data_IF_266363165892
#
_entry.id   IF_266363165892
#
_cell.length_a   1.000
_cell.length_b   1.000
_cell.length_c   1.000
_cell.angle_alpha   90.00
_cell.angle_beta   90.00
_cell.angle_gamma   90.00
#
_symmetry.space_group_name_H-M   'P 1'
#
loop_
_entity.id
_entity.type
_entity.pdbx_description
1 polymer ?
#
# COMPACT_ATOMS: atom_id res chain seq x y z
N UNK A 1 -57.52 -43.68 10.50
CA UNK A 1 -55.92 -42.96 10.45
C UNK A 1 -55.85 -42.32 9.17
N UNK A 2 -55.93 -40.86 8.81
CA UNK A 2 -55.10 -40.49 8.09
C UNK A 2 -53.71 -40.32 7.66
N UNK A 3 -53.11 -40.59 6.59
CA UNK A 3 -51.74 -40.14 6.82
C UNK A 3 -51.44 -38.72 6.82
N UNK A 4 -50.91 -37.79 7.83
CA UNK A 4 -50.09 -37.17 7.83
C UNK A 4 -49.30 -36.39 6.69
N UNK A 5 -50.04 -36.01 6.12
CA UNK A 5 -49.02 -35.11 4.62
C UNK A 5 -48.29 -34.21 5.41
N UNK A 6 -46.96 -34.26 5.50
CA UNK A 6 -45.81 -33.17 5.34
C UNK A 6 -45.78 -32.13 4.70
N UNK A 7 -46.07 -31.00 4.82
CA UNK A 7 -46.03 -29.81 3.91
C UNK A 7 -44.36 -29.49 4.43
N UNK A 8 -43.54 -29.60 3.38
CA UNK A 8 -42.25 -29.13 3.47
C UNK A 8 -42.58 -27.38 2.85
N UNK A 9 -42.93 -26.38 3.87
CA UNK A 9 -41.82 -24.82 2.97
C UNK A 9 -40.64 -24.88 3.00
N UNK A 10 -40.19 -25.04 1.81
CA UNK A 10 -38.49 -24.68 1.58
C UNK A 10 -38.92 -23.01 1.82
N UNK A 11 -38.31 -22.53 2.81
CA UNK A 11 -38.22 -21.43 2.90
C UNK A 11 -36.56 -20.97 2.42
N UNK A 12 -36.48 -20.15 1.80
CA UNK A 12 -34.99 -19.69 0.93
C UNK A 12 -34.42 -18.78 2.17
N UNK A 13 -33.31 -18.92 2.52
CA UNK A 13 -32.60 -18.21 3.52
C UNK A 13 -32.15 -17.65 3.03
N UNK A 14 -31.22 -15.99 3.18
CA UNK A 14 -30.39 -14.92 2.84
C UNK A 14 -29.58 -14.86 3.73
N UNK A 15 -28.45 -15.07 3.18
CA UNK A 15 -27.42 -14.16 3.86
C UNK A 15 -27.24 -12.42 3.54
N UNK A 16 -27.23 -11.75 4.13
CA UNK A 16 -27.01 -9.72 3.78
C UNK A 16 -26.02 -9.36 4.13
N UNK A 17 -24.86 -9.65 3.65
CA UNK A 17 -24.11 -8.53 4.31
C UNK A 17 -23.79 -7.33 4.80
N UNK A 18 -23.79 -6.47 5.93
CA UNK A 18 -23.44 -5.44 6.43
C UNK A 18 -22.65 -4.42 4.99
N UNK A 19 -22.05 -4.73 4.19
CA UNK A 19 -21.00 -4.23 3.56
C UNK A 19 -20.76 -5.00 1.92
N UNK A 20 -20.93 -4.53 1.17
CA UNK A 20 -20.49 -4.97 -0.47
C UNK A 20 -19.09 -5.22 -0.65
N UNK A 21 -18.43 -4.56 -0.21
CA UNK A 21 -17.30 -4.79 0.02
C UNK A 21 -16.22 -4.07 1.56
N UNK A 22 -15.29 -5.41 1.77
CA UNK A 22 -14.20 -5.04 2.54
C UNK A 22 -12.62 -4.97 2.31
N UNK A 23 -12.39 -3.87 3.02
CA UNK A 23 -10.78 -3.56 3.16
C UNK A 23 -10.71 -4.11 4.06
N UNK A 24 -8.97 -4.62 3.99
CA UNK A 24 -8.61 -5.02 5.71
C UNK A 24 -6.74 -5.71 5.39
N UNK A 25 -6.03 -4.64 6.14
CA UNK A 25 -4.83 -4.68 5.97
C UNK A 25 -4.16 -6.13 6.48
N UNK A 26 -3.18 -6.69 6.27
CA UNK A 26 -2.86 -8.60 6.50
C UNK A 26 -2.70 -8.51 7.59
N UNK A 27 -2.45 -7.50 8.36
CA UNK A 27 -1.97 -8.04 9.84
C UNK A 27 -2.98 -7.28 10.73
N UNK A 28 -4.03 -6.98 10.36
CA UNK A 28 -5.17 -6.11 11.26
C UNK A 28 -6.46 -7.51 10.97
N UNK A 29 -7.06 -7.15 11.83
CA UNK A 29 -8.43 -7.89 11.95
C UNK A 29 -9.38 -6.61 11.52
N UNK A 30 -10.64 -7.51 10.79
CA UNK A 30 -12.20 -6.81 10.44
C UNK A 30 -13.11 -8.01 11.04
N UNK A 31 -14.03 -7.51 11.67
CA UNK A 31 -15.64 -7.91 11.59
C UNK A 31 -16.02 -8.31 10.20
N UNK A 32 -16.76 -9.38 9.83
CA UNK A 32 -17.33 -9.93 8.52
C UNK A 32 -18.86 -9.88 9.39
N UNK A 33 -20.07 -9.03 9.15
CA UNK A 33 -20.86 -9.18 10.02
C UNK A 33 -21.81 -9.42 8.77
N UNK A 34 -23.45 -10.36 9.30
CA UNK A 34 -24.34 -10.49 8.31
C UNK A 34 -25.44 -10.79 9.31
N UNK A 35 -26.81 -10.21 8.26
CA UNK A 35 -27.88 -11.11 8.81
C UNK A 35 -29.02 -11.93 7.67
N UNK A 36 -29.44 -12.74 8.78
CA UNK A 36 -30.20 -13.92 8.04
C UNK A 36 -31.67 -13.88 8.05
N UNK A 37 -32.40 -13.97 7.13
CA UNK A 37 -33.39 -13.69 7.18
C UNK A 37 -34.22 -14.70 6.16
N UNK A 38 -35.60 -15.25 6.61
CA UNK A 38 -36.68 -15.64 5.87
C UNK A 38 -36.80 -15.16 4.57
N UNK A 39 -36.62 -15.74 3.30
CA UNK A 39 -37.26 -14.50 2.02
C UNK A 39 -38.71 -14.35 2.01
N UNK A 40 -39.67 -15.53 2.11
CA UNK A 40 -41.08 -15.75 2.49
C UNK A 40 -41.66 -14.85 3.43
N UNK A 41 -41.07 -14.62 4.11
CA UNK A 41 -42.00 -13.37 5.47
C UNK A 41 -40.94 -12.32 6.06
N UNK A 42 -39.53 -12.10 5.28
CA UNK A 42 -38.83 -11.67 5.76
C UNK A 42 -38.41 -11.54 7.29
N UNK A 43 -38.85 -12.90 8.02
CA UNK A 43 -38.66 -12.85 9.43
C UNK A 43 -37.23 -13.11 9.72
N UNK A 44 -36.62 -12.89 10.67
CA UNK A 44 -35.10 -12.85 11.36
C UNK A 44 -35.15 -14.81 11.63
N UNK A 45 -33.52 -15.08 10.88
CA UNK A 45 -33.34 -16.67 11.44
C UNK A 45 -32.16 -16.85 12.33
N UNK A 46 -32.95 -17.48 13.65
CA UNK A 46 -32.21 -17.42 14.23
C UNK A 46 -31.19 -19.17 14.96
N UNK A 47 -30.61 -19.10 15.36
CA UNK A 47 -29.98 -20.87 15.11
C UNK A 47 -29.18 -21.21 14.24
N UNK A 48 -29.14 -20.46 12.84
CA UNK A 48 -28.64 -21.36 11.65
C UNK A 48 -27.42 -20.91 11.57
N UNK A 49 -26.31 -21.80 11.40
CA UNK A 49 -24.78 -21.64 10.68
C UNK A 49 -24.45 -21.01 9.62
N UNK A 50 -23.94 -20.07 9.91
CA UNK A 50 -23.22 -19.68 8.64
C UNK A 50 -21.42 -19.73 8.25
N UNK A 51 -21.55 -20.40 7.66
CA UNK A 51 -20.26 -20.69 7.13
C UNK A 51 -19.18 -19.88 6.23
N UNK A 52 -18.32 -18.29 6.09
CA UNK A 52 -17.58 -17.81 5.71
C UNK A 52 -16.62 -18.58 5.15
N UNK A 53 -16.21 -18.39 4.01
CA UNK A 53 -15.65 -19.27 2.71
C UNK A 53 -15.08 -18.30 2.15
N UNK A 54 -13.69 -18.12 2.12
CA UNK A 54 -12.59 -17.10 1.17
C UNK A 54 -12.19 -18.12 -0.16
N UNK A 55 -11.99 -17.57 -1.10
CA UNK A 55 -11.57 -17.73 -2.19
C UNK A 55 -10.10 -17.12 -2.73
N UNK A 56 -9.37 -18.14 -2.28
CA UNK A 56 -8.07 -18.24 -2.43
C UNK A 56 -7.42 -18.28 -3.30
N UNK A 57 -7.58 -17.81 -5.11
CA UNK A 57 -7.23 -18.18 -6.31
C UNK A 57 -7.76 -19.59 -7.06
N UNK A 58 -8.59 -20.54 -6.57
CA UNK A 58 -8.58 -21.90 -6.89
C UNK A 58 -9.12 -22.52 -5.59
N UNK A 59 -9.04 -22.09 -4.49
CA UNK A 59 -9.09 -23.07 -3.28
C UNK A 59 -10.24 -22.23 -2.56
N UNK A 60 -11.20 -22.60 -2.25
CA UNK A 60 -12.31 -21.90 -1.18
C UNK A 60 -11.80 -22.94 0.62
N UNK A 61 -11.33 -21.53 1.39
CA UNK A 61 -11.16 -21.85 2.34
C UNK A 61 -11.96 -21.42 3.64
N UNK A 62 -12.84 -22.25 4.46
CA UNK A 62 -13.73 -22.14 5.56
C UNK A 62 -12.68 -21.14 6.48
N UNK A 63 -13.26 -20.11 6.35
CA UNK A 63 -12.33 -19.03 7.79
C UNK A 63 -13.02 -18.89 9.00
N UNK A 64 -14.27 -19.75 8.98
CA UNK A 64 -14.77 -19.68 10.39
C UNK A 64 -16.37 -19.67 10.35
N UNK A 65 -16.96 -20.57 10.78
CA UNK A 65 -18.66 -20.60 11.16
C UNK A 65 -19.00 -19.71 12.35
N UNK A 66 -20.35 -19.15 12.32
CA UNK A 66 -21.05 -18.25 13.09
C UNK A 66 -22.58 -19.06 13.44
N UNK A 67 -23.02 -19.33 14.27
CA UNK A 67 -24.46 -19.65 14.43
C UNK A 67 -24.90 -18.10 14.59
N UNK A 68 -26.14 -17.52 14.08
CA UNK A 68 -27.00 -16.23 14.03
C UNK A 68 -27.80 -16.74 15.40
N UNK A 69 -28.05 -15.07 16.12
CA UNK A 69 -28.39 -14.83 16.76
C UNK A 69 -29.51 -14.92 16.93
N UNK A 70 -30.85 -14.28 17.91
CA UNK A 70 -32.33 -14.54 17.52
C UNK A 70 -33.06 -13.25 16.66
N UNK A 71 -31.99 -12.50 16.91
CA UNK A 71 -32.40 -11.29 15.65
C UNK A 71 -31.56 -11.68 14.16
N UNK A 72 -31.29 -13.38 13.75
CA UNK A 72 -30.73 -13.07 13.02
C UNK A 72 -29.00 -12.67 12.42
N UNK A 73 -28.74 -12.17 13.22
CA UNK A 73 -26.88 -11.83 13.49
C UNK A 73 -26.40 -12.35 13.28
N UNK A 74 -25.08 -12.28 12.55
CA UNK A 74 -23.72 -13.50 12.53
C UNK A 74 -22.68 -11.85 12.50
N UNK A 75 -21.63 -12.23 13.68
CA UNK A 75 -20.40 -11.72 13.61
C UNK A 75 -19.07 -12.85 13.73
N UNK A 76 -17.86 -12.09 12.43
CA UNK A 76 -16.83 -13.12 12.28
C UNK A 76 -15.90 -12.34 12.84
N UNK A 77 -15.08 -12.60 14.00
CA UNK A 77 -13.53 -11.75 13.46
C UNK A 77 -12.75 -13.12 12.74
N UNK A 78 -11.98 -12.20 11.65
CA UNK A 78 -11.01 -12.37 10.57
C UNK A 78 -9.75 -11.60 10.59
N UNK A 79 -8.81 -12.04 10.16
CA UNK A 79 -7.77 -11.60 10.06
C UNK A 79 -6.98 -12.48 8.50
N UNK A 80 -6.23 -11.70 7.65
CA UNK A 80 -5.94 -12.23 6.47
C UNK A 80 -4.57 -12.72 6.37
N UNK A 81 -4.42 -13.04 7.60
CA UNK A 81 -2.79 -13.29 7.89
C UNK A 81 -2.01 -14.45 7.00
N UNK A 82 -1.10 -14.27 6.15
CA UNK A 82 -0.18 -14.88 4.98
C UNK A 82 -0.72 -14.96 3.60
N UNK A 83 -2.14 -14.18 3.54
CA UNK A 83 -2.96 -14.15 2.73
C UNK A 83 -2.08 -12.98 1.71
N UNK A 84 -1.59 -12.85 0.34
CA UNK A 84 -1.15 -12.40 -0.43
C UNK A 84 -1.67 -10.75 -0.61
N UNK A 85 -1.45 -10.07 -0.79
CA UNK A 85 -2.34 -8.60 -0.92
C UNK A 85 -2.89 -8.99 -2.57
N UNK A 86 -4.32 -8.90 -3.00
CA UNK A 86 -5.16 -8.72 -3.69
C UNK A 86 -6.65 -8.42 -3.24
N UNK A 87 -7.35 -8.85 -4.53
CA UNK A 87 -8.92 -8.91 -4.83
C UNK A 87 -9.42 -10.52 -4.47
N UNK A 88 -9.95 -10.69 -3.86
CA UNK A 88 -10.91 -11.81 -3.68
C UNK A 88 -12.03 -12.09 -2.84
N UNK A 89 -12.80 -13.29 -3.52
CA UNK A 89 -14.41 -13.44 -2.91
C UNK A 89 -14.54 -13.79 -1.60
N UNK A 90 -15.58 -13.21 -0.94
CA UNK A 90 -15.70 -13.75 0.60
C UNK A 90 -17.48 -14.53 -0.05
N UNK A 91 -17.26 -15.68 0.05
CA UNK A 91 -18.86 -16.53 0.39
C UNK A 91 -19.23 -16.53 1.30
N UNK A 92 -20.84 -16.16 2.12
CA UNK A 92 -21.44 -16.61 3.04
C UNK A 92 -22.18 -17.77 2.68
N UNK A 93 -22.07 -18.49 3.40
CA UNK A 93 -23.15 -19.79 3.11
C UNK A 93 -23.91 -20.63 4.08
N UNK A 94 -25.65 -20.46 4.29
CA UNK A 94 -25.99 -20.65 5.35
C UNK A 94 -26.67 -21.73 5.28
N UNK A 95 -26.23 -22.35 6.45
CA UNK A 95 -26.86 -24.25 7.07
C UNK A 95 -27.91 -24.15 7.81
N UNK A 96 -28.85 -24.63 7.40
CA UNK A 96 -29.78 -24.66 8.67
C UNK A 96 -29.61 -26.26 9.21
N UNK A 97 -29.01 -26.57 10.35
CA UNK A 97 -29.25 -27.72 11.05
C UNK A 97 -30.50 -28.82 11.67
N UNK A 98 -31.78 -28.72 10.97
CA UNK A 98 -32.81 -29.29 11.75
C UNK A 98 -32.83 -29.99 12.28
N UNK A 99 -32.29 -29.92 13.63
CA UNK A 99 -31.81 -30.75 14.72
C UNK A 99 -33.46 -31.34 15.70
N UNK A 100 -34.44 -30.68 15.48
CA UNK A 100 -36.00 -30.43 15.62
C UNK A 100 -36.53 -32.16 15.09
N UNK A 101 -35.89 -33.09 15.21
CA UNK A 101 -36.13 -34.55 15.63
C UNK A 101 -37.24 -34.61 14.37
N UNK A 102 -37.15 -34.00 13.36
CA UNK A 102 -37.37 -34.61 12.13
C UNK A 102 -36.78 -35.08 10.64
N UNK A 103 -35.45 -35.27 11.38
CA UNK A 103 -34.12 -35.70 10.66
C UNK A 103 -34.94 -37.03 10.17
N UNK A 104 -35.40 -37.47 9.31
CA UNK A 104 -35.12 -38.44 8.71
C UNK A 104 -35.14 -38.16 7.10
N UNK A 105 -33.52 -38.09 6.51
CA UNK A 105 -33.14 -37.86 5.74
C UNK A 105 -32.80 -36.61 4.95
N UNK A 106 -31.84 -35.59 5.07
CA UNK A 106 -30.80 -35.04 4.00
C UNK A 106 -31.16 -33.61 3.36
N UNK A 107 -32.08 -32.69 4.37
CA UNK A 107 -32.98 -31.77 4.05
C UNK A 107 -31.50 -30.41 4.59
N UNK A 108 -31.05 -30.33 3.92
CA UNK A 108 -30.13 -29.30 4.23
C UNK A 108 -30.46 -28.40 3.64
N UNK A 109 -31.54 -27.46 3.88
CA UNK A 109 -31.23 -26.00 3.10
C UNK A 109 -30.78 -24.93 3.02
N UNK A 110 -30.45 -25.23 1.61
CA UNK A 110 -29.11 -24.44 1.26
C UNK A 110 -29.76 -22.75 1.37
N UNK A 111 -29.08 -21.68 1.72
CA UNK A 111 -29.29 -20.42 1.96
C UNK A 111 -29.13 -20.12 0.53
N UNK A 112 -29.60 -19.14 -0.14
CA UNK A 112 -28.17 -18.28 -1.47
C UNK A 112 -26.84 -17.58 -0.73
N UNK A 113 -26.12 -18.19 -1.92
CA UNK A 113 -24.63 -17.10 -1.18
C UNK A 113 -24.69 -16.10 -1.47
N UNK A 114 -24.05 -15.35 -0.43
CA UNK A 114 -23.75 -13.59 -0.89
C UNK A 114 -22.19 -13.99 -1.04
N UNK A 115 -21.59 -12.89 -2.02
CA UNK A 115 -20.24 -12.62 -2.12
C UNK A 115 -20.52 -11.28 -1.95
N UNK A 116 -18.93 -11.09 -1.27
CA UNK A 116 -18.75 -9.90 -0.51
C UNK A 116 -17.48 -9.59 -0.88
N UNK A 117 -16.82 -8.60 -1.90
CA UNK A 117 -15.43 -8.84 -2.55
C UNK A 117 -14.70 -8.09 -1.38
N UNK A 118 -13.49 -9.19 -1.47
CA UNK A 118 -12.67 -8.28 0.22
C UNK A 118 -11.18 -7.74 -1.16
N UNK A 119 -10.84 -6.67 -0.82
CA UNK A 119 -9.43 -6.38 -0.70
C UNK A 119 -8.18 -6.60 0.33
N UNK A 120 -7.62 -7.26 0.24
CA UNK A 120 -6.68 -7.14 1.45
C UNK A 120 -4.98 -6.45 0.76
N UNK A 121 -4.99 -5.70 1.29
CA UNK A 121 -3.71 -4.36 1.95
C UNK A 121 -2.69 -5.05 2.29
N UNK A 122 -1.87 -4.42 1.97
CA UNK A 122 0.04 -4.58 3.53
C UNK A 122 0.72 -3.16 3.19
N UNK A 123 1.33 -3.22 4.01
CA UNK A 123 1.99 -2.09 4.70
C UNK A 123 3.50 -1.83 3.69
N UNK A 124 3.57 -0.66 3.06
CA UNK A 124 5.21 -0.66 1.92
C UNK A 124 6.05 -0.31 3.34
N UNK A 125 7.30 -0.59 2.59
CA UNK A 125 8.27 -0.14 3.47
C UNK A 125 9.68 0.00 2.29
N UNK A 126 10.54 0.68 2.37
CA UNK A 126 11.86 1.06 1.71
C UNK A 126 13.33 0.30 2.61
N UNK A 127 13.99 -0.01 1.17
CA UNK A 127 15.39 -0.28 1.52
C UNK A 127 16.60 0.68 0.39
N UNK A 128 16.72 1.17 0.81
CA UNK A 128 17.93 2.48 0.31
C UNK A 128 19.38 1.16 0.22
N UNK A 129 19.66 1.10 -1.24
CA UNK A 129 20.88 0.23 -1.51
C UNK A 129 22.08 1.13 -1.70
N UNK A 130 21.99 2.12 -2.41
CA UNK A 130 22.61 3.67 -2.45
C UNK A 130 22.07 4.74 -2.51
N UNK A 131 22.68 5.87 -2.23
CA UNK A 131 22.65 6.94 -1.82
C UNK A 131 23.73 7.84 -1.75
N UNK A 132 24.21 9.02 -2.33
CA UNK A 132 25.41 9.58 -2.00
C UNK A 132 25.07 10.87 -0.96
N UNK A 133 25.86 10.78 -0.11
CA UNK A 133 25.86 11.48 0.95
C UNK A 133 25.66 13.26 0.91
N UNK A 134 26.67 13.44 -0.35
CA UNK A 134 26.77 14.69 -0.41
C UNK A 134 26.91 14.76 -2.62
N UNK A 135 26.68 15.21 -2.82
CA UNK A 135 26.15 15.85 -4.39
C UNK A 135 26.55 17.43 -4.95
N UNK A 136 26.96 17.70 -6.25
CA UNK A 136 27.02 18.87 -6.31
C UNK A 136 25.86 19.87 -7.44
N UNK A 137 25.81 20.85 -6.72
CA UNK A 137 24.64 21.53 -7.63
C UNK A 137 24.35 21.35 -9.28
N UNK A 138 24.06 20.78 -10.08
CA UNK A 138 23.54 21.35 -11.07
C UNK A 138 24.24 19.44 -12.19
N UNK A 139 24.53 18.96 -10.87
CA UNK A 139 24.43 17.07 -11.52
C UNK A 139 23.90 16.66 -10.50
N UNK A 140 22.70 15.56 -11.58
CA UNK A 140 22.42 14.46 -11.33
C UNK A 140 22.64 13.03 -10.57
N UNK A 141 22.11 12.87 -9.81
CA UNK A 141 22.60 11.78 -9.12
C UNK A 141 21.73 10.54 -9.15
N UNK A 142 22.12 9.13 -8.65
CA UNK A 142 21.16 8.05 -8.85
C UNK A 142 20.97 7.63 -7.32
N UNK A 143 19.94 7.24 -6.67
CA UNK A 143 18.92 6.55 -5.84
C UNK A 143 18.60 5.42 -6.10
N UNK A 144 19.38 3.97 -5.76
CA UNK A 144 18.97 2.91 -5.89
C UNK A 144 18.71 2.11 -4.40
N UNK A 145 17.44 1.21 -4.86
CA UNK A 145 16.67 0.92 -4.03
C UNK A 145 15.65 -0.25 -4.30
N UNK A 146 14.76 -0.59 -2.86
CA UNK A 146 13.52 -1.26 -3.14
C UNK A 146 12.47 -0.79 -2.67
N UNK A 147 11.11 -1.09 -3.18
CA UNK A 147 10.09 -1.04 -1.75
C UNK A 147 9.94 -2.96 -1.47
N UNK A 148 9.47 -3.23 -0.20
CA UNK A 148 9.43 -4.03 0.19
C UNK A 148 8.00 -3.97 0.99
N UNK A 149 7.49 -5.47 1.14
CA UNK A 149 6.13 -5.50 1.78
C UNK A 149 6.34 -5.60 3.22
N UNK A 150 6.02 -4.65 4.68
CA UNK A 150 6.45 -4.84 5.08
C UNK A 150 5.75 -5.54 6.82
N UNK A 151 4.60 -6.09 6.14
CA UNK A 151 3.66 -7.20 7.08
C UNK A 151 3.85 -8.48 6.67
N UNK A 152 4.72 -8.87 5.68
CA UNK A 152 5.57 -10.34 5.71
C UNK A 152 6.74 -10.38 6.24
N UNK A 153 6.72 -11.35 7.00
CA UNK A 153 8.11 -11.72 8.18
C UNK A 153 9.39 -12.01 6.29
N UNK A 154 9.31 -12.67 5.51
CA UNK A 154 10.01 -12.74 4.25
C UNK A 154 10.42 -11.49 3.71
N UNK A 155 9.76 -10.15 3.81
CA UNK A 155 9.98 -8.65 3.36
C UNK A 155 9.98 -9.01 1.84
N UNK A 156 8.93 -9.26 0.62
CA UNK A 156 9.56 -9.71 -0.61
C UNK A 156 9.38 -8.55 -1.02
N UNK A 157 9.78 -8.58 -2.59
CA UNK A 157 9.82 -6.70 -3.43
C UNK A 157 8.34 -6.89 -3.29
N UNK A 158 8.02 -5.67 -3.49
CA UNK A 158 6.69 -5.33 -4.32
C UNK A 158 7.20 -4.47 -5.68
N UNK A 159 6.02 -4.85 -6.67
CA UNK A 159 6.82 -4.52 -8.05
C UNK A 159 5.14 -3.58 -8.24
N UNK A 160 5.40 -2.84 -9.72
CA UNK A 160 4.70 -2.31 -10.14
C UNK A 160 4.14 -0.88 -9.01
N UNK A 161 4.60 -0.59 -8.07
CA UNK A 161 4.32 0.19 -7.65
C UNK A 161 5.63 2.13 -8.03
N UNK A 162 3.89 3.03 -7.95
CA UNK A 162 4.32 4.40 -8.16
C UNK A 162 5.40 4.99 -7.38
N UNK A 163 6.32 5.49 -7.29
CA UNK A 163 7.16 6.53 -6.45
C UNK A 163 6.88 8.29 -6.70
N UNK A 164 7.50 9.03 -6.16
CA UNK A 164 7.52 10.43 -6.16
C UNK A 164 8.29 10.70 -5.39
N UNK A 165 9.03 11.62 -5.75
CA UNK A 165 10.87 11.97 -4.95
C UNK A 165 10.05 13.46 -5.06
N UNK A 166 10.75 13.99 -3.90
CA UNK A 166 10.77 15.45 -3.38
C UNK A 166 11.41 16.23 -2.39
N UNK A 167 12.29 17.21 -1.97
CA UNK A 167 12.81 17.65 -1.21
C UNK A 167 11.98 18.12 0.23
N UNK A 168 12.20 17.92 1.07
CA UNK A 168 11.28 18.01 2.42
C UNK A 168 11.24 19.08 2.46
N UNK A 169 11.87 20.30 2.23
CA UNK A 169 12.33 21.85 2.63
C UNK A 169 11.54 22.28 1.33
N UNK A 170 11.23 21.69 0.31
CA UNK A 170 9.93 22.10 -0.27
C UNK A 170 8.72 21.23 -1.21
N UNK A 171 8.29 20.59 -0.17
CA UNK A 171 7.81 19.65 -0.57
C UNK A 171 5.91 19.85 -1.39
N UNK A 172 6.07 21.08 -2.38
CA UNK A 172 5.46 21.44 -3.33
C UNK A 172 6.17 21.22 -4.44
N UNK A 173 7.18 20.98 -5.12
CA UNK A 173 8.05 20.73 -5.93
C UNK A 173 8.63 19.38 -5.91
N UNK A 174 8.05 18.75 -6.67
CA UNK A 174 7.94 17.21 -7.06
C UNK A 174 9.45 17.30 -8.10
N UNK A 175 10.36 16.15 -7.57
CA UNK A 175 11.79 16.48 -8.16
C UNK A 175 10.96 15.16 -9.41
N UNK A 176 10.86 14.22 -9.06
CA UNK A 176 9.72 12.84 -9.70
C UNK A 176 8.51 12.55 -9.69
N UNK A 177 7.95 12.06 -10.17
CA UNK A 177 6.82 11.75 -10.29
C UNK A 177 6.45 10.63 -11.02
N UNK A 178 5.53 9.70 -10.55
CA UNK A 178 5.18 8.46 -11.14
C UNK A 178 6.22 7.46 -11.57
N UNK A 179 7.34 7.41 -10.89
CA UNK A 179 7.95 6.36 -11.35
C UNK A 179 8.06 5.02 -10.78
N UNK A 180 7.49 4.37 -11.89
CA UNK A 180 7.33 3.03 -11.39
C UNK A 180 8.21 1.62 -10.96
N UNK A 181 8.23 1.37 -9.79
CA UNK A 181 8.96 0.43 -9.72
C UNK A 181 9.06 -1.15 -10.55
N UNK A 182 10.32 -1.97 -10.88
CA UNK A 182 10.82 -2.90 -11.68
C UNK A 182 9.64 -3.96 -11.39
N UNK A 183 9.83 -5.07 -12.37
CA UNK A 183 8.98 -6.15 -11.92
C UNK A 183 9.52 -7.16 -10.96
N UNK A 184 11.13 -7.01 -10.66
CA UNK A 184 11.50 -7.08 -9.48
C UNK A 184 11.41 -6.34 -8.07
N UNK A 185 10.57 -5.77 -7.90
CA UNK A 185 10.40 -4.25 -6.78
C UNK A 185 11.71 -3.25 -6.79
N UNK A 186 13.00 -2.93 -7.59
CA UNK A 186 13.41 -2.51 -7.15
C UNK A 186 13.21 -1.16 -8.38
N UNK A 187 14.16 -0.37 -7.46
CA UNK A 187 13.96 0.95 -8.49
C UNK A 187 15.80 1.65 -8.50
N UNK A 188 15.52 2.64 -9.70
CA UNK A 188 17.36 3.09 -9.91
C UNK A 188 17.09 4.33 -10.14
N UNK A 189 16.86 5.58 -9.30
CA UNK A 189 16.10 7.04 -10.18
C UNK A 189 17.53 7.75 -9.94
N UNK A 190 17.52 8.39 -11.30
CA UNK A 190 18.10 9.69 -11.80
C UNK A 190 17.28 10.89 -11.14
N UNK A 191 17.74 12.01 -9.63
CA UNK A 191 17.47 12.42 -9.32
C UNK A 191 18.65 14.05 -9.85
N UNK A 192 17.32 14.79 -10.34
CA UNK A 192 17.67 16.16 -10.88
C UNK A 192 18.62 17.41 -9.59
N UNK A 193 19.24 18.19 -9.84
CA UNK A 193 19.49 18.73 -8.62
C UNK A 193 19.92 20.54 -9.53
N UNK A 194 19.17 20.39 -10.68
CA UNK A 194 19.40 21.43 -11.61
C UNK A 194 18.20 22.13 -11.17
N UNK A 195 16.83 21.41 -10.71
CA UNK A 195 15.40 22.16 -11.23
C UNK A 195 14.97 22.83 -9.65
N UNK A 196 15.61 22.73 -8.88
CA UNK A 196 16.40 23.78 -7.54
C UNK A 196 16.35 25.36 -7.96
N UNK A 197 15.42 25.82 -8.84
CA UNK A 197 15.39 27.20 -9.23
C UNK A 197 15.08 28.49 -8.44
N UNK A 198 15.99 28.36 -7.23
CA UNK A 198 15.92 30.09 -6.39
C UNK A 198 17.02 29.85 -5.52
N UNK A 199 18.40 29.15 -5.89
CA UNK A 199 19.47 29.80 -5.34
C UNK A 199 19.43 29.26 -3.65
N UNK A 200 18.32 28.33 -3.31
CA UNK A 200 18.20 27.82 -1.62
C UNK A 200 18.82 26.63 -1.77
N UNK A 201 19.15 25.83 -2.83
CA UNK A 201 19.66 24.33 -2.60
C UNK A 201 20.55 23.86 -2.25
N UNK A 202 21.19 24.84 -2.25
CA UNK A 202 23.10 24.37 -1.27
C UNK A 202 22.51 24.00 0.56
N UNK A 203 23.08 22.99 0.88
CA UNK A 203 23.08 22.78 2.30
C UNK A 203 22.80 21.60 2.60
N UNK A 204 22.72 20.88 3.72
CA UNK A 204 21.62 19.64 3.94
C UNK A 204 20.45 19.92 3.71
N UNK A 205 20.15 18.98 2.68
CA UNK A 205 18.43 18.60 2.69
C UNK A 205 18.26 17.20 2.64
N UNK A 206 16.73 16.68 2.66
CA UNK A 206 16.42 15.96 3.26
C UNK A 206 15.48 15.35 2.06
N UNK A 207 15.97 14.25 1.16
CA UNK A 207 15.35 13.75 0.14
C UNK A 207 14.39 12.82 0.93
N UNK A 208 13.21 12.66 0.16
CA UNK A 208 12.14 12.10 0.62
C UNK A 208 11.62 11.20 -0.90
N UNK A 209 11.82 10.03 -0.61
CA UNK A 209 10.80 8.98 -1.70
C UNK A 209 9.70 8.24 -1.42
N UNK A 210 8.54 8.38 -1.56
CA UNK A 210 7.43 7.92 -1.18
C UNK A 210 6.75 6.91 -2.27
N UNK A 211 5.57 6.27 -1.40
CA UNK A 211 5.41 5.19 -2.56
C UNK A 211 3.89 6.34 -2.58
N UNK A 212 3.25 6.74 -3.95
CA UNK A 212 2.21 7.38 -4.85
C UNK A 212 0.44 6.72 -3.49
N UNK A 213 0.06 7.78 -3.17
CA UNK A 213 -1.24 7.00 -2.60
C UNK A 213 -2.33 6.87 -3.85
N UNK A 214 -2.90 5.21 -3.64
CA UNK A 214 -3.95 5.11 -4.85
C UNK A 214 -3.50 4.75 -5.67
N UNK A 215 -1.88 4.47 -6.06
CA UNK A 215 -1.43 4.08 -7.01
C UNK A 215 -1.23 2.58 -7.11
N UNK A 216 -1.93 1.70 -6.24
CA UNK A 216 -2.28 0.68 -5.69
C UNK A 216 -3.25 -0.01 -5.37
N UNK A 217 -4.23 -0.50 -5.29
CA UNK A 217 -5.14 -0.49 -4.30
C UNK A 217 -4.91 -1.64 -3.08
N UNK A 218 -3.65 -2.34 -3.55
CA UNK A 218 -2.97 -3.14 -2.33
C UNK A 218 -1.84 -3.20 -1.69
N UNK A 219 -0.92 -1.64 -1.93
CA UNK A 219 0.09 -1.24 -1.07
C UNK A 219 -0.15 -0.27 -0.44
N UNK A 220 -0.28 0.39 0.78
CA UNK A 220 -0.29 1.65 1.59
C UNK A 220 0.77 2.54 1.25
N UNK A 221 0.48 3.78 1.39
CA UNK A 221 1.61 4.95 1.55
C UNK A 221 2.59 4.41 2.49
N UNK A 222 3.80 4.78 2.01
CA UNK A 222 5.32 4.77 2.80
C UNK A 222 5.91 6.24 1.89
N UNK A 223 6.94 6.04 3.31
CA UNK A 223 7.51 7.23 2.69
C UNK A 223 9.42 7.09 3.33
N UNK A 224 10.59 6.74 2.70
CA UNK A 224 11.99 7.06 3.35
C UNK A 224 12.61 7.90 3.16
N UNK A 225 13.65 8.68 4.17
CA UNK A 225 14.03 10.30 4.40
C UNK A 225 15.50 10.03 4.31
N UNK A 226 16.43 10.76 3.58
CA UNK A 226 17.65 10.62 3.76
C UNK A 226 18.08 12.23 2.91
N UNK A 227 19.10 12.47 4.36
CA UNK A 227 19.90 13.36 4.54
C UNK A 227 21.13 13.71 3.50
N UNK A 228 20.95 14.38 2.32
CA UNK A 228 21.93 14.48 1.41
C UNK A 228 22.93 16.21 1.65
N UNK A 229 24.56 16.72 1.45
CA UNK A 229 24.61 17.61 1.66
C UNK A 229 25.20 17.94 -0.11
N UNK A 230 24.29 18.96 -0.50
CA UNK A 230 23.91 19.33 -1.75
C UNK A 230 25.51 20.78 -2.10
N UNK A 231 26.59 20.44 -2.24
CA UNK A 231 27.56 21.78 -2.68
C UNK A 231 27.00 22.26 -4.25
N UNK A 232 27.49 23.78 -4.07
CA UNK A 232 27.31 24.57 -4.84
C UNK A 232 29.44 24.51 -5.70
N UNK A 233 29.11 24.59 -6.41
CA UNK A 233 30.55 25.18 -7.53
C UNK A 233 30.43 26.23 -7.40
N UNK A 234 32.23 26.53 -6.80
CA UNK A 234 32.70 28.16 -7.30
C UNK A 234 33.69 28.64 -8.35
N UNK A 235 33.78 29.28 -8.73
CA UNK A 235 34.97 29.97 -9.77
C UNK A 235 35.21 31.09 -9.01
N UNK A 236 36.53 31.42 -9.52
CA UNK A 236 37.12 32.86 -9.33
C UNK A 236 36.83 33.18 -10.92
N UNK A 237 36.55 34.85 -10.38
CA UNK A 237 36.53 35.68 -11.79
C UNK A 237 37.25 36.54 -11.72
N UNK A 238 37.42 37.65 -12.51
CA UNK A 238 38.58 38.67 -13.06
C UNK A 238 39.50 38.73 -11.93
N UNK A 239 39.92 37.61 -12.32
CA UNK A 239 41.69 36.96 -11.78
C UNK A 239 42.18 38.40 -11.89
N UNK A 240 42.96 39.23 -11.08
CA UNK A 240 44.05 40.40 -11.76
C UNK A 240 44.80 39.80 -10.78
N UNK A 241 46.53 40.22 -11.66
CA UNK A 241 46.70 40.38 -12.73
C UNK A 241 46.40 39.65 -14.00
N UNK A 242 45.45 40.39 -14.79
CA UNK A 242 45.27 39.20 -16.33
C UNK A 242 46.40 38.73 -16.77
N UNK A 243 47.51 39.42 -17.02
CA UNK A 243 48.59 39.77 -17.97
C UNK A 243 50.34 39.02 -17.09
N UNK A 244 50.87 38.28 -17.64
CA UNK A 244 51.92 38.00 -16.94
C UNK A 244 52.86 39.04 -16.12
N UNK A 245 53.23 38.77 -15.11
CA UNK A 245 54.13 39.97 -14.03
C UNK A 245 55.35 39.49 -14.29
N UNK A 246 56.38 39.94 -14.34
CA UNK A 246 57.85 40.29 -13.76
C UNK A 246 58.03 41.12 -12.59
N UNK A 247 58.01 40.48 -11.67
CA UNK A 247 58.38 41.02 -10.73
C UNK A 247 59.75 40.76 -10.24
N UNK A 248 60.28 41.83 -9.77
CA UNK A 248 62.30 41.91 -8.89
C UNK A 248 62.71 40.80 -7.89
N UNK A 249 63.26 40.08 -7.28
CA UNK A 249 63.44 39.61 -6.13
C UNK A 249 63.30 40.74 -5.04
N UNK A 250 62.29 40.67 -4.42
CA UNK A 250 61.99 41.44 -3.19
C UNK A 250 60.93 42.63 -3.46
N UNK A 251 60.09 42.15 -4.74
CA UNK A 251 58.75 42.75 -5.23
C UNK A 251 57.46 42.20 -5.04
N UNK A 252 56.22 42.51 -4.52
CA UNK A 252 55.12 42.16 -3.98
C UNK A 252 54.41 42.25 -5.26
N UNK A 253 53.23 41.76 -5.44
CA UNK A 253 52.27 41.83 -6.31
C UNK A 253 50.94 41.34 -5.49
N UNK A 254 49.75 42.70 -5.48
CA UNK A 254 48.85 41.92 -5.40
C UNK A 254 47.38 40.99 -6.21
N UNK A 255 47.10 39.97 -5.60
CA UNK A 255 46.42 39.11 -6.45
C UNK A 255 44.98 39.46 -5.91
N UNK A 256 43.94 39.74 -6.73
CA UNK A 256 42.50 40.19 -6.40
C UNK A 256 41.62 38.91 -7.19
N UNK A 257 40.65 38.83 -6.95
CA UNK A 257 39.92 38.06 -7.61
C UNK A 257 38.51 38.31 -7.04
N UNK A 258 37.32 37.70 -7.19
CA UNK A 258 36.16 37.73 -6.55
C UNK A 258 35.80 36.21 -7.35
N UNK A 259 35.48 35.55 -5.90
CA UNK A 259 34.91 34.51 -5.95
C UNK A 259 33.25 34.30 -6.20
N UNK A 260 33.15 33.45 -6.87
CA UNK A 260 31.65 33.82 -7.45
C UNK A 260 31.18 32.40 -7.77
N UNK A 261 29.84 31.87 -7.45
CA UNK A 261 29.14 30.55 -7.69
C UNK A 261 29.03 30.22 -8.54
N UNK A 262 29.50 29.46 -9.56
CA UNK A 262 29.37 28.71 -10.89
C UNK A 262 27.66 28.33 -11.15
N UNK A 263 26.52 29.54 -10.96
CA UNK A 263 25.40 28.82 -11.23
C UNK A 263 24.94 28.61 -12.81
N UNK A 264 25.90 28.65 -13.69
CA UNK A 264 25.76 28.68 -15.08
C UNK A 264 26.78 27.49 -15.89
N UNK A 265 26.29 26.29 -15.97
CA UNK A 265 26.57 25.46 -17.03
C UNK A 265 25.44 24.31 -17.91
#
# INVERSE_FOLDING_TARGET
NLPSVLVGIESEFVVQSERSKVIVEMNNSVFLNASIFDVADMSNVSDATVEFIFDYGNTNVTIGSVISDNFGNVSLQWSPIGISPGYYDLRMVVYDDLTDGLSQGNSRRYGNDTIVNVTVQVDSDFRIDSIPNTVTAGINFNVLGQVLDADNGSRPLISGVALTVFWLENPNETLIDGYITSSNGTFNISIPTDTLNNGTVRGMKTLVISVVEGSSPFYLTASTQNGILVMGVSRFENLQPLNPIIINRGDSVNITSKLVESSDM
#
